data_IF_915335684918
#
_entry.id   IF_915335684918
#
_cell.length_a   1.000
_cell.length_b   1.000
_cell.length_c   1.000
_cell.angle_alpha   90.00
_cell.angle_beta   90.00
_cell.angle_gamma   90.00
#
_symmetry.space_group_name_H-M   'P 1'
#
loop_
_entity.id
_entity.type
_entity.pdbx_description
1 polymer ?
#
# COMPACT_ATOMS: atom_id res chain seq x y z
N UNK A 1 -2.68 -13.60 -9.10
CA UNK A 1 -1.82 -12.63 -8.04
C UNK A 1 -0.75 -12.88 -7.54
N UNK A 2 -0.43 -13.90 -6.76
CA UNK A 2 0.65 -14.23 -5.94
C UNK A 2 0.86 -15.70 -6.46
N UNK A 3 0.05 -16.47 -6.57
CA UNK A 3 0.70 -18.17 -6.85
C UNK A 3 1.59 -18.89 -6.44
N UNK A 4 0.90 -18.87 -5.19
CA UNK A 4 1.80 -19.28 -3.52
C UNK A 4 0.74 -21.25 -3.64
N UNK A 5 1.69 -21.83 -4.01
CA UNK A 5 0.32 -23.59 -3.79
C UNK A 5 1.33 -24.30 -2.65
N UNK A 6 1.95 -23.44 -1.72
CA UNK A 6 2.57 -24.67 -0.79
C UNK A 6 2.39 -23.66 0.34
N UNK A 7 2.38 -24.64 1.77
CA UNK A 7 1.86 -23.69 3.18
C UNK A 7 3.16 -22.50 3.92
N UNK A 8 2.23 -21.91 4.03
CA UNK A 8 3.00 -20.80 4.58
C UNK A 8 2.13 -20.12 5.81
N UNK A 9 2.77 -19.36 7.12
CA UNK A 9 1.78 -19.02 8.34
C UNK A 9 2.34 -17.46 8.07
N UNK A 10 1.33 -16.70 8.04
CA UNK A 10 1.45 -15.03 8.37
C UNK A 10 0.42 -14.66 9.67
N UNK A 11 1.36 -13.87 10.36
CA UNK A 11 1.51 -13.13 11.35
C UNK A 11 2.07 -11.67 11.28
N UNK A 12 1.04 -11.12 11.21
CA UNK A 12 1.35 -9.25 11.32
C UNK A 12 0.70 -9.00 12.71
N UNK A 13 1.42 -7.66 13.32
CA UNK A 13 1.66 -6.97 14.55
C UNK A 13 1.58 -5.43 13.98
N UNK A 14 0.47 -4.74 14.80
CA UNK A 14 0.73 -3.15 14.83
C UNK A 14 0.77 -2.21 16.01
N UNK A 15 1.31 -1.12 15.94
CA UNK A 15 1.62 -0.32 17.24
C UNK A 15 0.14 0.48 17.45
N UNK A 16 -0.80 0.22 16.31
CA UNK A 16 -1.92 1.03 16.63
C UNK A 16 -3.27 0.07 16.02
N UNK A 17 -4.22 0.45 16.95
CA UNK A 17 -5.59 -0.38 17.11
C UNK A 17 -6.21 0.32 15.43
N UNK A 18 -7.11 -1.11 15.41
CA UNK A 18 -7.61 -0.70 13.94
C UNK A 18 -8.49 1.10 13.95
N UNK A 19 -9.14 1.62 12.99
CA UNK A 19 -10.08 2.62 12.60
C UNK A 19 -9.67 3.94 12.97
N UNK A 20 -7.99 4.23 13.46
CA UNK A 20 -7.25 5.33 14.11
C UNK A 20 -7.59 7.00 13.04
N UNK A 21 -7.78 6.10 11.92
CA UNK A 21 -7.67 7.46 10.68
C UNK A 21 -6.31 7.52 9.95
N UNK A 22 -5.01 6.42 10.62
CA UNK A 22 -4.26 6.77 10.69
C UNK A 22 -3.51 5.40 9.35
N UNK A 23 -4.40 5.33 8.31
CA UNK A 23 -4.36 4.44 7.22
C UNK A 23 -3.99 2.86 7.32
N UNK A 24 -4.55 2.34 8.89
CA UNK A 24 -3.02 0.81 9.52
C UNK A 24 -3.82 0.01 8.72
N UNK A 25 -4.95 0.03 8.28
CA UNK A 25 -5.47 -1.41 7.26
C UNK A 25 -5.25 -1.13 6.19
N UNK A 26 -4.80 0.17 5.64
CA UNK A 26 -3.78 -0.15 3.76
C UNK A 26 -2.33 -0.29 4.05
N UNK A 27 -2.16 -0.02 4.81
CA UNK A 27 -0.75 -0.06 5.50
C UNK A 27 0.10 -1.56 5.72
N UNK A 28 -1.38 -2.56 6.65
CA UNK A 28 -1.36 -3.72 6.46
C UNK A 28 -1.27 -4.26 5.22
N UNK A 29 -2.46 -4.27 4.01
CA UNK A 29 -2.14 -4.52 2.99
C UNK A 29 -1.35 -4.69 1.98
N UNK A 30 -0.54 -3.43 2.04
CA UNK A 30 0.77 -2.96 1.31
C UNK A 30 1.92 -3.55 1.90
N UNK A 31 1.73 -4.23 2.75
CA UNK A 31 2.87 -4.69 3.51
C UNK A 31 2.84 -6.39 3.40
N UNK A 32 1.57 -6.56 3.18
CA UNK A 32 1.14 -7.72 3.18
C UNK A 32 1.67 -8.22 1.43
N UNK A 33 0.66 -7.49 0.61
CA UNK A 33 0.97 -7.40 -0.51
C UNK A 33 2.77 -7.10 -1.36
N UNK A 34 3.90 -6.36 -0.67
CA UNK A 34 5.03 -6.70 -0.66
C UNK A 34 5.60 -7.93 -0.23
N UNK A 35 5.08 -8.73 1.06
CA UNK A 35 5.78 -10.00 1.79
C UNK A 35 5.86 -10.65 0.67
N UNK A 36 4.28 -10.77 0.22
CA UNK A 36 4.40 -12.13 -0.52
C UNK A 36 4.93 -12.06 -1.81
N UNK A 37 5.24 -10.87 -2.55
CA UNK A 37 6.20 -10.29 -3.58
C UNK A 37 7.49 -11.05 -3.44
N UNK A 38 8.06 -11.07 -1.92
CA UNK A 38 9.44 -10.94 -1.83
C UNK A 38 9.68 -12.06 -1.15
N UNK A 39 8.51 -12.72 -0.97
CA UNK A 39 8.61 -14.44 -0.62
C UNK A 39 9.21 -15.11 -2.13
N UNK A 40 8.23 -14.74 -2.81
CA UNK A 40 8.41 -15.23 -4.61
C UNK A 40 9.65 -14.69 -5.08
N UNK A 41 10.65 -14.37 -4.69
CA UNK A 41 11.96 -13.09 -5.38
C UNK A 41 11.56 -12.15 -6.58
N UNK A 42 9.99 -11.94 -6.65
CA UNK A 42 9.89 -11.02 -7.43
C UNK A 42 9.99 -9.08 -7.09
N UNK A 43 10.64 -9.02 -7.61
CA UNK A 43 11.09 -7.17 -7.82
C UNK A 43 9.66 -6.64 -7.82
N UNK A 44 9.10 -5.84 -7.20
CA UNK A 44 7.76 -5.16 -7.76
C UNK A 44 8.02 -3.13 -7.58
N UNK A 45 7.61 -2.72 -8.49
CA UNK A 45 7.53 -1.23 -8.43
C UNK A 45 6.29 -0.84 -7.02
N UNK A 46 6.93 0.20 -6.44
CA UNK A 46 5.93 0.85 -5.11
C UNK A 46 4.46 1.24 -5.98
N UNK A 47 4.40 1.65 -6.79
CA UNK A 47 2.96 1.48 -7.63
C UNK A 47 2.44 0.53 -7.73
N UNK A 48 3.02 -1.01 -8.37
CA UNK A 48 2.43 -2.23 -8.55
C UNK A 48 1.82 -2.05 -6.92
N UNK A 49 2.93 -2.31 -5.94
CA UNK A 49 2.23 -3.09 -4.46
C UNK A 49 0.85 -2.05 -4.43
N UNK A 50 1.15 -0.81 -4.61
CA UNK A 50 -0.12 0.33 -4.04
C UNK A 50 -1.43 0.17 -4.55
N UNK A 51 -1.41 -0.24 -6.18
CA UNK A 51 -2.53 -0.85 -7.00
C UNK A 51 -3.03 -1.92 -6.23
N UNK A 52 -2.11 -2.97 -6.46
CA UNK A 52 -2.69 -4.13 -5.82
C UNK A 52 -2.98 -3.98 -4.64
N UNK A 53 -2.37 -3.59 -3.57
CA UNK A 53 -3.47 -3.27 -2.59
C UNK A 53 -4.78 -3.13 -2.45
N UNK A 54 -4.99 -1.91 -3.34
CA UNK A 54 -6.09 -1.20 -3.18
C UNK A 54 -6.89 -2.13 -3.93
N UNK A 55 -6.69 -2.57 -5.00
CA UNK A 55 -7.61 -3.17 -5.71
C UNK A 55 -7.94 -4.75 -5.03
N UNK A 56 -7.18 -5.02 -3.76
CA UNK A 56 -7.58 -6.07 -2.74
C UNK A 56 -9.01 -5.74 -2.11
N UNK A 57 -8.24 -4.38 -1.48
CA UNK A 57 -9.57 -3.65 -0.39
C UNK A 57 -10.65 -2.94 -1.07
N UNK A 58 -10.44 -2.33 -2.46
CA UNK A 58 -11.93 -1.99 -2.80
C UNK A 58 -12.16 -2.90 -3.64
N UNK A 59 -11.68 -3.51 -4.73
CA UNK A 59 -12.75 -4.02 -5.70
C UNK A 59 -13.12 -5.52 -5.36
N UNK A 60 -12.30 -6.04 -4.78
CA UNK A 60 -12.05 -7.61 -3.86
C UNK A 60 -13.12 -7.78 -2.70
N UNK A 61 -12.62 -7.25 -1.58
CA UNK A 61 -13.43 -6.73 -0.55
C UNK A 61 -14.71 -6.17 -0.94
N UNK A 62 -14.66 -4.99 -1.83
CA UNK A 62 -16.19 -4.33 -1.78
C UNK A 62 -15.79 -2.78 -0.98
N UNK A 63 -14.77 -2.40 -0.72
CA UNK A 63 -14.88 -1.26 0.73
C UNK A 63 -15.11 0.11 -0.05
N UNK A 64 -15.83 0.57 0.14
CA UNK A 64 -15.83 2.18 -0.08
C UNK A 64 -15.10 3.20 0.74
N UNK A 65 -13.78 3.24 -0.16
CA UNK A 65 -13.13 4.02 0.34
C UNK A 65 -12.25 4.25 -0.64
N UNK A 66 -11.21 5.56 -0.67
CA UNK A 66 -10.01 5.81 -1.41
C UNK A 66 -8.79 5.02 -1.56
N UNK A 67 -8.23 5.61 -2.51
CA UNK A 67 -6.71 4.48 -3.02
C UNK A 67 -5.38 5.40 -2.11
N UNK A 68 -5.82 6.93 -1.64
CA UNK A 68 -4.79 7.10 -1.04
C UNK A 68 -3.77 6.75 0.32
N UNK A 69 -4.38 5.67 0.99
CA UNK A 69 -3.58 5.52 2.25
C UNK A 69 -2.45 4.35 1.74
N UNK A 70 -3.04 3.29 0.82
CA UNK A 70 -2.28 2.60 0.05
C UNK A 70 -1.48 2.83 -0.64
N UNK A 71 -1.39 4.50 -1.32
CA UNK A 71 -0.39 4.69 -1.74
C UNK A 71 0.93 5.80 -0.88
N UNK A 72 0.01 6.17 0.16
CA UNK A 72 0.97 6.76 1.16
C UNK A 72 1.72 5.87 1.85
N UNK A 73 1.05 4.62 2.19
CA UNK A 73 1.74 3.56 2.75
C UNK A 73 2.87 2.94 2.14
N UNK A 74 2.97 2.55 0.37
CA UNK A 74 3.94 2.34 -0.30
C UNK A 74 5.00 3.46 -0.83
N UNK A 75 4.37 4.51 -0.65
CA UNK A 75 5.91 4.91 -1.04
C UNK A 75 6.68 5.73 0.04
N UNK A 76 5.52 6.19 1.33
CA UNK A 76 6.37 6.91 2.45
C UNK A 76 6.72 8.57 1.76
N UNK A 77 7.51 9.33 2.99
CA UNK A 77 7.79 10.61 3.05
C UNK A 77 6.19 11.54 2.67
N UNK A 78 6.89 12.64 2.41
CA UNK A 78 5.28 13.59 1.67
C UNK A 78 5.40 13.43 0.15
N UNK A 79 4.43 13.23 -0.12
CA UNK A 79 3.87 12.96 -1.67
C UNK A 79 2.72 13.93 -1.84
N UNK A 80 2.82 14.42 -3.03
CA UNK A 80 1.61 14.72 -3.93
C UNK A 80 0.79 13.51 -4.88
N UNK A 81 -0.66 13.65 -4.57
CA UNK A 81 -0.84 12.44 -5.37
C UNK A 81 -2.08 12.86 -6.11
N UNK A 82 -1.94 12.43 -7.34
CA UNK A 82 -2.87 13.04 -8.54
C UNK A 82 -3.54 11.96 -8.83
N UNK A 83 -5.11 11.56 -8.60
CA UNK A 83 -6.20 10.63 -9.32
C UNK A 83 -5.96 10.79 -10.36
N UNK A 84 -6.25 10.37 -11.35
CA UNK A 84 -6.80 10.57 -12.74
C UNK A 84 -8.31 9.68 -12.78
N UNK A 85 -8.94 10.02 -13.80
CA UNK A 85 -10.45 9.64 -14.37
C UNK A 85 -10.39 8.61 -15.06
N UNK A 86 -8.97 7.93 -15.29
CA UNK A 86 -8.35 6.84 -16.02
C UNK A 86 -7.64 5.92 -14.97
N UNK A 87 -8.07 6.01 -14.25
CA UNK A 87 -7.51 5.07 -12.95
C UNK A 87 -5.84 5.39 -12.86
N UNK A 88 -5.30 6.01 -13.54
CA UNK A 88 -3.76 6.24 -13.04
C UNK A 88 -3.72 7.24 -11.96
N UNK A 89 -2.14 7.10 -11.31
CA UNK A 89 -2.12 7.78 -10.13
C UNK A 89 -0.86 8.50 -10.44
N UNK A 90 -0.55 10.06 -10.69
CA UNK A 90 0.51 10.56 -10.46
C UNK A 90 1.29 10.83 -8.63
N UNK A 91 2.28 10.76 -8.82
CA UNK A 91 2.76 10.96 -7.84
C UNK A 91 4.35 11.93 -7.75
N UNK A 92 3.97 12.90 -6.96
CA UNK A 92 5.41 14.11 -7.32
C UNK A 92 5.74 13.76 -5.54
N UNK A 93 7.27 13.63 -5.15
CA UNK A 93 7.31 13.65 -3.81
C UNK A 93 7.96 15.00 -3.74
N UNK A 94 7.45 15.69 -2.98
CA UNK A 94 7.81 16.69 -1.92
C UNK A 94 9.13 16.88 -0.84
N UNK A 95 9.73 17.44 -2.07
CA UNK A 95 11.27 17.18 -1.35
C UNK A 95 11.37 18.57 0.05
N UNK A 96 11.59 17.66 1.45
CA UNK A 96 12.26 18.91 2.55
C UNK A 96 13.57 18.17 3.00
N UNK A 97 13.82 19.54 3.95
CA UNK A 97 14.96 18.69 4.62
C UNK A 97 14.50 17.97 5.99
N UNK A 98 14.86 17.41 6.48
CA UNK A 98 14.47 16.60 7.99
C UNK A 98 14.58 17.64 8.85
N UNK A 99 15.81 18.42 8.58
CA UNK A 99 16.17 18.72 10.01
C UNK A 99 15.62 20.77 9.80
N UNK A 100 14.36 20.84 9.13
CA UNK A 100 13.67 21.85 9.24
C UNK A 100 12.52 21.84 10.06
N UNK A 101 12.46 21.71 11.16
CA UNK A 101 11.39 21.59 12.08
C UNK A 101 10.02 22.67 11.90
#
# INVERSE_FOLDING_TARGET
MFGIDFPIEITTFTDIPGQTGLGSSSAFAVGLVHALHALKGQMVTKNNIAATAANIEVDILGRSMGKQDHYASAYGGINIFTFNKDDTVSIDPVLYDSKVK
#
